data_IF_407617425025
#
_entry.id   IF_407617425025
#
_cell.length_a   1.000
_cell.length_b   1.000
_cell.length_c   1.000
_cell.angle_alpha   90.00
_cell.angle_beta   90.00
_cell.angle_gamma   90.00
#
_symmetry.space_group_name_H-M   'P 1'
#
loop_
_entity.id
_entity.type
_entity.pdbx_description
1 polymer ?
#
# COMPACT_ATOMS: atom_id res chain seq x y z
N UNK A 1 -5.02 -6.79 -8.69
CA UNK A 1 -4.31 -6.13 -9.99
C UNK A 1 -4.66 -6.26 -11.24
N UNK A 2 -4.61 -5.51 -12.09
CA UNK A 2 -4.99 -5.49 -13.60
C UNK A 2 -4.02 -5.36 -14.39
N UNK A 3 -2.90 -5.18 -14.37
CA UNK A 3 -1.71 -4.61 -15.13
C UNK A 3 -0.84 -5.26 -14.74
N UNK A 4 0.35 -5.65 -15.99
CA UNK A 4 2.07 -6.17 -15.25
C UNK A 4 3.11 -4.64 -14.65
N UNK A 5 2.64 -4.18 -14.40
CA UNK A 5 3.29 -2.62 -14.23
C UNK A 5 2.94 -3.18 -12.64
N UNK A 6 1.62 -3.02 -12.81
CA UNK A 6 0.98 -2.83 -11.05
C UNK A 6 1.75 -4.43 -10.30
N UNK A 7 1.78 -5.44 -10.78
CA UNK A 7 2.13 -6.36 -10.16
C UNK A 7 3.69 -6.25 -10.25
N UNK A 8 4.38 -5.44 -10.90
CA UNK A 8 6.03 -5.56 -10.78
C UNK A 8 6.09 -4.35 -9.60
N UNK A 9 5.21 -3.24 -9.51
CA UNK A 9 5.32 -2.43 -8.72
C UNK A 9 5.44 -3.36 -7.48
N UNK A 10 4.00 -3.84 -7.05
CA UNK A 10 4.03 -4.56 -5.94
C UNK A 10 4.91 -5.64 -5.50
N UNK A 11 5.32 -5.72 -6.37
CA UNK A 11 6.60 -6.91 -6.06
C UNK A 11 7.60 -6.76 -5.23
N UNK A 12 8.57 -5.16 -6.11
CA UNK A 12 9.43 -4.62 -6.03
C UNK A 12 9.01 -3.98 -4.88
N UNK A 13 8.46 -3.48 -4.44
CA UNK A 13 7.97 -2.34 -2.84
C UNK A 13 8.07 -3.69 -1.72
N UNK A 14 7.53 -4.78 -2.12
CA UNK A 14 8.27 -5.67 -0.92
C UNK A 14 9.33 -6.15 -0.71
N UNK A 15 10.19 -6.50 -2.10
CA UNK A 15 11.36 -6.60 -1.82
C UNK A 15 12.26 -5.28 -1.35
N UNK A 16 12.01 -3.96 -1.42
CA UNK A 16 12.71 -2.82 -0.85
C UNK A 16 13.00 -2.71 0.20
N UNK A 17 11.01 -3.24 0.90
CA UNK A 17 10.95 -3.07 2.31
C UNK A 17 12.10 -4.44 3.25
N UNK A 18 12.14 -5.47 2.83
CA UNK A 18 12.87 -6.20 3.16
C UNK A 18 14.55 -6.45 3.57
N UNK A 19 14.97 -5.71 1.75
CA UNK A 19 16.21 -5.67 1.50
C UNK A 19 16.90 -4.19 1.33
N UNK A 20 18.24 -3.88 1.27
CA UNK A 20 18.72 -2.57 0.47
C UNK A 20 18.69 -2.45 -0.52
N UNK A 21 18.27 -2.76 -1.68
CA UNK A 21 18.14 -2.79 -2.67
C UNK A 21 18.31 -0.75 -3.09
N UNK A 22 19.25 -0.89 -3.82
CA UNK A 22 19.58 0.32 -4.38
C UNK A 22 18.60 0.95 -5.34
N UNK A 23 18.15 1.99 -4.69
CA UNK A 23 16.91 2.97 -5.95
C UNK A 23 17.74 3.42 -7.49
N UNK A 24 18.73 4.06 -7.32
CA UNK A 24 19.58 4.39 -8.78
C UNK A 24 19.71 2.84 -9.24
N UNK A 25 19.81 1.64 -9.08
CA UNK A 25 19.72 0.35 -10.00
C UNK A 25 18.58 0.00 -10.02
N UNK A 26 17.27 0.44 -9.53
CA UNK A 26 15.90 0.13 -9.88
C UNK A 26 15.16 1.05 -10.88
N UNK A 27 15.59 2.04 -11.21
CA UNK A 27 15.38 2.98 -11.86
C UNK A 27 15.90 2.83 -13.33
N UNK A 28 17.15 2.32 -13.56
CA UNK A 28 18.39 1.71 -14.41
C UNK A 28 17.50 0.45 -15.00
N UNK A 29 16.90 -0.31 -14.25
CA UNK A 29 16.78 -1.80 -14.71
C UNK A 29 15.18 -1.77 -15.02
N UNK A 30 13.96 -0.81 -14.36
CA UNK A 30 12.58 -0.65 -14.38
C UNK A 30 12.39 0.46 -14.86
N UNK A 31 12.96 1.61 -15.17
CA UNK A 31 12.69 3.07 -15.79
C UNK A 31 12.73 3.75 -14.59
N UNK A 32 12.37 5.16 -14.73
CA UNK A 32 11.70 5.89 -13.86
C UNK A 32 10.01 6.20 -12.97
N UNK A 33 9.49 5.49 -14.10
CA UNK A 33 7.78 5.32 -14.13
C UNK A 33 7.37 4.65 -12.88
N UNK A 34 8.16 3.29 -12.77
CA UNK A 34 8.31 2.02 -11.62
C UNK A 34 9.02 2.53 -10.82
N UNK A 35 10.13 3.09 -10.92
CA UNK A 35 10.74 3.34 -9.62
C UNK A 35 10.36 4.69 -8.64
N UNK A 36 9.92 5.59 -9.44
CA UNK A 36 8.71 6.61 -8.93
C UNK A 36 7.52 5.59 -8.25
N UNK A 37 6.68 5.30 -8.42
CA UNK A 37 6.10 4.45 -7.70
C UNK A 37 6.35 3.91 -6.45
N UNK A 38 7.37 2.91 -7.04
CA UNK A 38 8.08 1.82 -5.70
C UNK A 38 8.55 2.95 -4.18
N UNK A 39 9.01 3.87 -5.15
CA UNK A 39 9.81 4.31 -3.59
C UNK A 39 8.76 5.76 -2.94
N UNK A 40 7.51 5.43 -3.71
CA UNK A 40 6.31 6.19 -2.80
C UNK A 40 5.42 5.34 -1.84
N UNK A 41 5.82 3.90 -2.34
CA UNK A 41 5.21 3.00 -1.58
C UNK A 41 5.72 2.54 -0.60
N UNK A 42 7.03 2.52 -0.58
CA UNK A 42 8.07 2.12 0.40
C UNK A 42 8.23 2.83 1.85
N UNK A 43 8.12 2.15 2.89
CA UNK A 43 8.25 3.02 4.21
C UNK A 43 9.34 1.86 4.76
N UNK A 44 10.38 2.15 5.23
CA UNK A 44 11.26 1.29 6.11
C UNK A 44 10.97 1.23 7.60
N UNK A 45 10.42 2.27 8.07
CA UNK A 45 10.04 2.47 9.32
C UNK A 45 8.81 1.99 9.71
N UNK A 46 8.42 1.96 10.92
CA UNK A 46 7.02 0.82 11.73
C UNK A 46 6.35 2.32 11.62
N UNK A 47 5.24 2.79 11.06
CA UNK A 47 4.35 4.05 11.25
C UNK A 47 3.13 3.60 12.35
N UNK A 48 3.46 4.85 12.93
CA UNK A 48 1.84 4.60 14.20
C UNK A 48 0.48 4.92 13.23
N UNK A 49 -0.67 5.10 13.45
CA UNK A 49 -1.57 5.40 12.80
C UNK A 49 -1.75 6.92 12.04
N UNK A 50 -1.55 7.71 13.22
CA UNK A 50 -0.99 8.81 12.29
C UNK A 50 -0.15 9.32 11.32
N UNK A 51 0.84 8.30 11.65
CA UNK A 51 1.81 8.62 10.47
C UNK A 51 1.80 7.25 9.13
N UNK A 52 1.03 6.72 9.84
CA UNK A 52 0.46 5.77 8.21
C UNK A 52 -1.13 6.84 7.23
N UNK A 53 -1.62 7.36 8.14
CA UNK A 53 -2.35 8.11 7.18
C UNK A 53 -1.84 9.28 6.28
N UNK A 54 -0.97 9.83 7.33
CA UNK A 54 -0.08 10.83 6.71
C UNK A 54 0.86 10.16 5.30
N UNK A 55 1.20 8.92 5.18
CA UNK A 55 1.85 8.39 4.22
C UNK A 55 0.79 8.43 3.35
N UNK A 56 -0.32 7.55 3.60
CA UNK A 56 -1.43 7.02 2.46
C UNK A 56 -2.02 9.02 2.14
N UNK A 57 -2.08 10.14 2.88
CA UNK A 57 -2.50 11.56 1.88
C UNK A 57 -1.82 11.63 1.06
N UNK A 58 -0.03 11.52 1.75
CA UNK A 58 0.97 11.76 0.86
C UNK A 58 0.96 11.48 -0.96
N UNK A 59 0.81 9.46 -0.50
CA UNK A 59 0.46 8.41 -1.64
C UNK A 59 -0.66 9.49 -2.72
N UNK A 60 -1.89 10.06 -2.26
CA UNK A 60 -2.58 10.32 -3.15
C UNK A 60 -2.38 12.19 -3.36
N UNK A 61 -1.61 12.48 -2.77
CA UNK A 61 -1.38 13.91 -3.44
C UNK A 61 -0.30 13.92 -4.19
N UNK A 62 0.60 12.56 -4.18
CA UNK A 62 1.50 12.86 -5.50
C UNK A 62 1.15 12.51 -6.73
N UNK A 63 -0.22 11.96 -6.96
CA UNK A 63 -0.70 12.12 -8.31
C UNK A 63 -0.39 10.96 -9.16
N UNK A 64 0.26 10.16 -8.66
CA UNK A 64 0.67 9.12 -9.51
C UNK A 64 -0.07 7.54 -9.42
N UNK A 65 -0.67 7.58 -10.52
CA UNK A 65 -1.98 6.81 -10.32
C UNK A 65 -1.26 5.32 -10.53
N UNK A 66 -0.06 5.08 -10.76
CA UNK A 66 0.34 3.33 -10.59
C UNK A 66 0.58 3.15 -9.42
N UNK A 67 0.86 3.69 -8.52
CA UNK A 67 1.33 3.68 -7.49
C UNK A 67 0.39 3.54 -6.09
N UNK A 68 -1.03 5.11 -6.44
CA UNK A 68 -2.52 4.42 -5.78
C UNK A 68 -2.86 3.23 -5.87
N UNK A 69 -3.15 2.52 -7.34
CA UNK A 69 -3.41 1.82 -7.87
C UNK A 69 -3.20 0.57 -7.05
N UNK A 70 -2.03 0.25 -6.59
CA UNK A 70 -1.33 -0.65 -6.72
C UNK A 70 -1.42 -0.61 -4.98
N UNK A 71 -1.49 0.45 -4.16
CA UNK A 71 -1.99 0.27 -3.20
C UNK A 71 -3.52 0.57 -2.66
N UNK A 72 -4.47 0.64 -3.24
CA UNK A 72 -6.13 -0.11 -3.26
C UNK A 72 -6.09 -0.93 -3.45
N UNK A 73 -5.17 -2.14 -4.50
CA UNK A 73 -5.18 -3.70 -4.43
C UNK A 73 -4.83 -3.98 -3.23
N UNK A 74 -3.44 -3.66 -2.73
CA UNK A 74 -3.17 -4.19 -1.71
C UNK A 74 -3.80 -3.86 -0.28
N UNK A 75 -4.93 -2.92 -0.25
CA UNK A 75 -5.25 -2.93 0.90
C UNK A 75 -6.76 -3.86 1.23
N UNK A 76 -7.38 -3.30 -0.30
CA UNK A 76 -8.19 -4.52 -0.45
C UNK A 76 -7.82 -6.03 -0.06
N UNK A 77 -7.04 -6.29 -0.24
CA UNK A 77 -6.77 -7.46 -0.44
C UNK A 77 -6.35 -8.24 1.34
N UNK A 78 -5.82 -7.01 1.98
CA UNK A 78 -5.32 -6.80 3.63
C UNK A 78 -6.58 -6.76 4.12
N UNK A 79 -7.90 -6.61 3.89
CA UNK A 79 -9.62 -5.77 4.64
C UNK A 79 -10.35 -7.25 4.25
N UNK A 80 -9.83 -8.15 3.49
CA UNK A 80 -10.70 -8.99 3.75
C UNK A 80 -10.64 -10.00 4.98
N UNK A 81 -11.71 -9.62 6.00
CA UNK A 81 -11.61 -10.33 7.32
C UNK A 81 -12.50 -11.63 6.97
N UNK A 82 -13.22 -12.34 6.03
CA UNK A 82 -12.90 -13.61 5.57
C UNK A 82 -11.41 -14.41 5.67
N UNK A 83 -10.93 -13.80 5.42
CA UNK A 83 -9.30 -14.67 5.10
C UNK A 83 -9.37 -15.07 6.64
N UNK A 84 -9.89 -14.79 7.80
CA UNK A 84 -9.35 -15.02 9.15
C UNK A 84 -10.71 -15.64 9.59
N UNK A 85 -11.62 -16.23 8.80
CA UNK A 85 -12.76 -17.26 8.90
C UNK A 85 -13.65 -16.40 9.65
N UNK A 86 -14.04 -15.22 9.59
CA UNK A 86 -14.75 -14.54 10.93
C UNK A 86 -16.17 -14.14 9.50
N UNK A 87 -17.09 -13.85 9.76
CA UNK A 87 -18.56 -13.58 9.04
C UNK A 87 -18.72 -12.27 8.79
N UNK A 88 -18.28 -11.31 9.60
CA UNK A 88 -18.54 -9.89 9.62
C UNK A 88 -17.00 -8.91 10.56
N UNK A 89 -16.85 -8.06 10.22
CA UNK A 89 -15.87 -7.00 10.73
C UNK A 89 -15.85 -6.79 12.39
N UNK A 90 -16.86 -7.15 13.26
CA UNK A 90 -17.05 -6.82 14.45
C UNK A 90 -16.52 -8.07 15.01
N UNK A 91 -16.84 -9.46 14.26
CA UNK A 91 -15.86 -10.60 15.20
C UNK A 91 -14.37 -10.55 14.66
N UNK A 92 -13.66 -9.75 14.79
CA UNK A 92 -12.20 -9.75 14.34
C UNK A 92 -12.12 -9.75 15.92
N UNK A 93 -11.03 -9.64 15.81
CA UNK A 93 -9.88 -9.63 17.54
C UNK A 93 -9.79 -8.51 17.75
N UNK A 94 -9.79 -7.77 18.42
CA UNK A 94 -9.36 -6.05 18.76
C UNK A 94 -8.08 -5.56 18.05
N UNK A 95 -7.49 -6.20 17.89
CA UNK A 95 -5.89 -6.12 17.32
C UNK A 95 -6.17 -6.01 15.27
N UNK A 96 -6.68 -7.09 15.35
CA UNK A 96 -7.36 -7.22 13.69
C UNK A 96 -8.85 -6.21 13.17
N UNK A 97 -9.44 -6.16 14.07
CA UNK A 97 -10.54 -5.36 14.00
C UNK A 97 -9.74 -3.66 13.76
N UNK A 98 -9.17 -3.08 14.51
CA UNK A 98 -8.36 -2.00 14.56
C UNK A 98 -7.70 -1.67 12.80
N UNK A 99 -6.26 -2.98 12.88
CA UNK A 99 -6.05 -2.47 11.34
C UNK A 99 -6.84 -2.92 10.37
N UNK A 100 -7.95 -3.76 10.33
CA UNK A 100 -8.55 -3.62 9.39
C UNK A 100 -9.72 -2.01 9.10
N UNK A 101 -9.87 -1.31 9.89
CA UNK A 101 -10.79 -0.09 10.44
C UNK A 101 -9.45 0.95 9.52
N UNK A 102 -8.47 1.00 10.17
CA UNK A 102 -6.71 1.36 9.07
C UNK A 102 -7.02 1.45 7.69
N UNK A 103 -7.28 0.43 7.75
CA UNK A 103 -7.32 0.15 5.80
C UNK A 103 -8.63 0.79 5.54
N UNK A 104 -9.67 0.28 5.73
CA UNK A 104 -10.96 1.14 5.13
C UNK A 104 -10.50 2.58 5.04
N UNK A 105 -9.92 3.25 6.59
CA UNK A 105 -10.10 4.86 6.69
C UNK A 105 -8.91 5.04 5.26
N UNK A 106 -7.89 4.32 4.49
CA UNK A 106 -6.69 4.77 3.91
C UNK A 106 -7.57 4.29 2.37
N UNK A 107 -7.78 3.29 2.32
CA UNK A 107 -9.19 3.32 1.21
C UNK A 107 -9.56 4.28 0.68
N UNK A 108 -10.55 5.18 1.35
CA UNK A 108 -11.10 5.85 1.69
C UNK A 108 -10.57 6.80 1.26
N UNK A 109 -9.86 7.49 1.77
CA UNK A 109 -8.63 8.71 1.43
C UNK A 109 -8.39 8.07 -0.42
N UNK A 110 -7.70 7.52 -0.40
CA UNK A 110 -7.05 6.94 -1.77
C UNK A 110 -8.04 6.90 -3.25
N UNK A 111 -9.35 6.88 -2.27
CA UNK A 111 -10.45 6.82 -3.26
C UNK A 111 -11.18 7.86 -3.88
N UNK A 112 -10.95 9.15 -3.10
CA UNK A 112 -11.57 10.16 -3.22
C UNK A 112 -12.23 10.30 -2.14
N UNK A 113 -12.37 9.86 -1.03
CA UNK A 113 -13.78 10.26 -0.28
C UNK A 113 -12.66 10.62 0.91
N UNK A 114 -12.85 12.03 1.37
CA UNK A 114 -11.83 12.54 2.00
C UNK A 114 -12.69 12.42 3.62
#
# INVERSE_FOLDING_TARGET
>A
MSTDEEKIVAFLHDLLEDTDYPEDKLRKEFGDRIADAVSLLTHREKLDEEGYIDYIRKLKDSGNSLAIAVKIADLTNNSDYTRLGVNCPEDLADEDYRRYKKYQNALSILKGGS
#
